data_IF_744254710307
#
_entry.id   IF_744254710307
#
_cell.length_a   1.000
_cell.length_b   1.000
_cell.length_c   1.000
_cell.angle_alpha   90.00
_cell.angle_beta   90.00
_cell.angle_gamma   90.00
#
_symmetry.space_group_name_H-M   'P 1'
#
loop_
_entity.id
_entity.type
_entity.pdbx_description
1 polymer ?
#
# COMPACT_ATOMS: atom_id res chain seq x y z
N UNK A 1 -14.60 -16.56 -15.30
CA UNK A 1 -13.10 -15.49 -15.00
C UNK A 1 -12.49 -15.40 -14.36
N UNK A 2 -11.07 -15.86 -14.03
CA UNK A 2 -9.90 -16.13 -13.31
C UNK A 2 -9.89 -14.49 -12.82
N UNK A 3 -9.26 -14.22 -11.19
CA UNK A 3 -9.40 -13.01 -10.77
C UNK A 3 -8.12 -13.62 -10.37
N UNK A 4 -6.83 -12.56 -10.19
CA UNK A 4 -5.31 -12.22 -9.59
C UNK A 4 -5.56 -11.68 -8.34
N UNK A 5 -5.68 -11.97 -7.14
CA UNK A 5 -5.24 -11.76 -6.05
C UNK A 5 -4.27 -11.86 -4.91
N UNK A 6 -3.70 -10.86 -4.05
CA UNK A 6 -2.64 -10.64 -3.68
C UNK A 6 -3.13 -10.14 -1.91
N UNK A 7 -2.62 -10.50 -0.96
CA UNK A 7 -2.43 -10.35 0.38
C UNK A 7 -1.12 -9.86 0.88
N UNK A 8 -1.05 -8.35 1.07
CA UNK A 8 0.29 -7.72 1.80
C UNK A 8 0.03 -7.71 2.67
N UNK A 9 1.11 -7.71 4.01
CA UNK A 9 0.98 -7.44 4.99
C UNK A 9 2.47 -6.48 6.04
N UNK A 10 2.59 -5.10 6.04
CA UNK A 10 3.94 -4.41 6.25
C UNK A 10 3.69 -4.28 7.65
N UNK A 11 4.82 -5.08 8.58
CA UNK A 11 4.85 -4.79 9.92
C UNK A 11 5.76 -3.50 10.06
N UNK A 12 5.61 -3.00 10.90
CA UNK A 12 6.88 -1.77 11.50
C UNK A 12 6.54 -1.86 12.81
N UNK A 13 7.64 -1.00 13.38
CA UNK A 13 7.82 -1.94 15.31
C UNK A 13 7.57 -0.21 16.06
N UNK A 14 6.97 0.99 14.97
CA UNK A 14 6.49 1.79 15.99
C UNK A 14 5.43 2.33 15.08
N UNK A 15 3.91 2.40 16.17
CA UNK A 15 2.72 2.43 15.66
C UNK A 15 2.29 3.69 14.78
N UNK A 16 3.14 4.64 15.93
CA UNK A 16 3.17 5.94 15.09
C UNK A 16 3.77 6.38 13.66
N UNK A 17 4.89 5.55 13.37
CA UNK A 17 5.01 5.18 11.84
C UNK A 17 4.24 4.75 11.21
N UNK A 18 3.75 3.65 11.44
CA UNK A 18 2.96 3.02 10.25
C UNK A 18 1.60 3.78 10.42
N UNK A 19 1.27 4.21 11.33
CA UNK A 19 0.27 5.33 10.61
C UNK A 19 0.61 6.97 9.92
N UNK A 20 1.65 7.09 10.13
CA UNK A 20 2.43 7.71 9.23
C UNK A 20 2.07 7.82 7.51
N UNK A 21 3.01 6.14 7.51
CA UNK A 21 2.81 5.89 6.42
C UNK A 21 1.79 5.44 5.46
N UNK A 22 0.33 4.98 6.13
CA UNK A 22 -0.68 4.90 6.12
C UNK A 22 -1.30 5.85 5.46
N UNK A 23 -1.25 7.22 6.50
CA UNK A 23 -1.70 8.20 6.19
C UNK A 23 -1.07 8.93 4.82
N UNK A 24 0.06 8.88 4.55
CA UNK A 24 0.71 9.17 3.65
C UNK A 24 0.70 8.72 1.91
N UNK A 25 0.46 7.42 2.26
CA UNK A 25 0.15 6.41 0.48
C UNK A 25 -0.83 6.39 0.52
N UNK A 26 -2.48 6.18 1.39
CA UNK A 26 -3.50 5.99 1.20
C UNK A 26 -4.49 7.44 1.80
N UNK A 27 -4.60 8.79 1.14
CA UNK A 27 -5.25 9.53 1.36
C UNK A 27 -6.41 9.37 1.18
N UNK A 28 -7.05 8.62 0.54
CA UNK A 28 -8.46 8.13 0.41
C UNK A 28 -8.46 7.03 -1.00
N UNK A 29 -9.76 6.23 -0.51
CA UNK A 29 -10.19 4.77 -1.54
C UNK A 29 -10.02 5.35 -3.08
N UNK A 30 -9.12 5.42 -3.68
CA UNK A 30 -9.30 6.21 -5.01
C UNK A 30 -10.12 5.34 -6.14
N UNK A 31 -11.22 5.78 -7.53
CA UNK A 31 -11.79 5.30 -8.03
C UNK A 31 -10.73 4.93 -9.27
N UNK A 32 -10.41 3.34 -9.00
CA UNK A 32 -10.08 2.25 -9.16
C UNK A 32 -10.67 2.47 -10.76
N UNK A 33 -10.13 1.63 -11.87
CA UNK A 33 -10.64 1.44 -13.04
C UNK A 33 -11.39 0.14 -12.78
N UNK A 34 -12.42 0.39 -13.65
CA UNK A 34 -13.21 -1.13 -13.16
C UNK A 34 -12.07 -2.40 -13.43
N UNK A 35 -12.64 -3.66 -12.74
CA UNK A 35 -11.58 -4.53 -12.99
C UNK A 35 -10.55 -4.70 -12.08
N UNK A 36 -10.41 -3.47 -11.71
CA UNK A 36 -9.02 -3.39 -10.53
C UNK A 36 -9.80 -3.10 -9.00
N UNK A 37 -9.17 -3.64 -7.85
CA UNK A 37 -9.59 -3.18 -6.82
C UNK A 37 -8.51 -3.37 -5.85
N UNK A 38 -8.31 -2.05 -4.90
CA UNK A 38 -6.99 -1.72 -3.98
C UNK A 38 -8.21 -1.55 -2.50
N UNK A 39 -7.68 -1.98 -1.83
CA UNK A 39 -8.11 -2.16 0.07
C UNK A 39 -6.23 -2.09 0.52
N UNK A 40 -6.85 -0.96 1.37
CA UNK A 40 -5.14 -0.64 2.31
C UNK A 40 -5.62 -0.58 3.74
N UNK A 41 -5.46 -0.81 5.08
CA UNK A 41 -5.90 -0.55 6.26
C UNK A 41 -4.54 -0.66 6.78
N UNK A 42 -4.76 0.42 7.71
CA UNK A 42 -3.73 0.20 9.29
C UNK A 42 -4.18 -0.47 10.05
N UNK A 43 -3.50 -1.38 10.55
CA UNK A 43 -3.84 -2.09 11.57
C UNK A 43 -3.00 -2.29 12.80
N UNK A 44 -2.89 -1.15 13.57
CA UNK A 44 -1.62 -0.49 14.37
C UNK A 44 -0.18 -0.30 13.70
N UNK A 45 0.53 -1.54 14.03
CA UNK A 45 1.93 -1.71 13.69
C UNK A 45 1.97 -2.19 12.47
N UNK A 46 0.63 -2.73 11.91
CA UNK A 46 1.20 -3.00 10.56
C UNK A 46 -0.29 -2.25 9.43
N UNK A 47 0.55 -2.34 8.36
CA UNK A 47 -0.25 -1.94 6.84
C UNK A 47 -0.66 -3.10 6.25
N UNK A 48 -2.22 -3.37 6.07
CA UNK A 48 -2.53 -4.25 5.31
C UNK A 48 -3.27 -3.58 4.07
N UNK A 49 -2.95 -4.82 2.82
CA UNK A 49 -3.56 -4.26 1.66
C UNK A 49 -4.14 -5.64 0.97
N UNK A 50 -5.18 -5.54 0.30
CA UNK A 50 -5.90 -6.43 -0.78
C UNK A 50 -6.15 -5.79 -1.95
N UNK A 51 -5.12 -6.51 -2.97
CA UNK A 51 -5.30 -6.30 -4.38
C UNK A 51 -6.36 -7.27 -5.43
N UNK A 52 -7.03 -7.06 -5.68
CA UNK A 52 -7.72 -8.07 -6.78
C UNK A 52 -7.95 -7.08 -8.56
N UNK A 53 -7.30 -7.85 -9.53
CA UNK A 53 -7.09 -7.49 -10.16
C UNK A 53 -8.01 -8.99 -11.43
N UNK A 54 -8.78 -8.33 -12.48
CA UNK A 54 -9.17 -9.37 -13.49
C UNK A 54 -8.58 -8.77 -15.04
N UNK A 55 -7.76 -8.02 -15.04
CA UNK A 55 -7.10 -7.12 -16.10
C UNK A 55 -6.16 -7.66 -16.70
N UNK A 56 -5.46 -9.10 -16.12
CA UNK A 56 -4.14 -10.15 -16.49
C UNK A 56 -3.28 -9.98 -15.58
N UNK A 57 -2.11 -10.25 -15.83
CA UNK A 57 -1.11 -10.59 -15.23
C UNK A 57 -0.33 -9.63 -15.24
N UNK A 58 -0.03 -8.86 -16.12
CA UNK A 58 0.67 -7.56 -16.44
C UNK A 58 0.19 -6.53 -15.23
N UNK A 59 -0.73 -6.10 -15.80
CA UNK A 59 -1.96 -4.95 -14.50
C UNK A 59 -1.45 -5.22 -13.26
N UNK A 60 -1.84 -6.58 -12.73
CA UNK A 60 -1.86 -7.17 -11.39
C UNK A 60 -0.43 -6.89 -10.90
N UNK A 61 0.83 -7.21 -11.51
CA UNK A 61 2.22 -6.93 -11.08
C UNK A 61 2.69 -5.86 -11.04
N UNK A 62 2.09 -4.71 -12.01
CA UNK A 62 2.35 -3.60 -11.87
C UNK A 62 1.47 -2.69 -10.95
N UNK A 63 0.31 -2.99 -10.43
CA UNK A 63 -0.03 -2.36 -9.51
C UNK A 63 0.18 -2.52 -8.28
N UNK A 64 0.61 -3.80 -7.99
CA UNK A 64 1.41 -4.57 -7.11
C UNK A 64 2.63 -3.33 -6.59
N UNK A 65 3.45 -3.63 -7.68
CA UNK A 65 4.88 -2.56 -7.83
C UNK A 65 4.31 -1.30 -7.69
N UNK A 66 3.60 -0.73 -7.74
CA UNK A 66 3.28 0.70 -7.79
C UNK A 66 3.13 0.69 -6.36
N UNK A 67 1.90 0.26 -6.13
CA UNK A 67 1.68 0.11 -4.34
C UNK A 67 2.85 -0.04 -3.39
N UNK A 68 3.39 -0.98 -3.56
CA UNK A 68 4.85 -1.25 -2.95
C UNK A 68 5.72 -0.09 -3.17
N UNK A 69 6.44 0.51 -3.85
CA UNK A 69 7.26 1.37 -4.67
C UNK A 69 6.46 2.79 -3.97
N UNK A 70 5.16 3.33 -3.22
CA UNK A 70 4.21 4.38 -3.02
C UNK A 70 4.82 3.87 -1.38
N UNK A 71 4.61 2.88 -0.84
CA UNK A 71 5.38 2.83 0.52
C UNK A 71 6.57 3.14 1.03
N UNK A 72 6.90 2.29 0.04
CA UNK A 72 8.67 2.73 0.45
C UNK A 72 9.25 3.72 0.30
N UNK A 73 8.65 4.55 -0.51
CA UNK A 73 8.70 6.28 -0.79
C UNK A 73 8.19 7.06 0.51
N UNK A 74 7.28 6.76 1.03
CA UNK A 74 7.04 7.58 2.32
C UNK A 74 7.71 6.85 3.66
N UNK A 75 8.08 5.81 3.49
CA UNK A 75 8.80 5.20 5.00
C UNK A 75 10.49 5.97 4.72
N UNK A 76 10.75 6.08 3.46
CA UNK A 76 12.10 6.62 3.20
C UNK A 76 12.01 8.42 3.78
N UNK A 77 11.34 8.73 2.95
CA UNK A 77 10.71 9.77 3.34
C UNK A 77 10.61 10.36 4.88
N UNK A 78 10.01 9.78 5.66
CA UNK A 78 9.70 10.02 7.12
C UNK A 78 10.70 9.28 7.79
N UNK A 79 11.48 8.55 7.48
CA UNK A 79 12.66 7.99 8.16
C UNK A 79 13.96 9.32 8.25
N UNK A 80 13.75 10.08 6.95
CA UNK A 80 14.90 11.11 6.78
C UNK A 80 14.35 12.14 7.47
N UNK A 81 12.90 12.93 7.31
CA UNK A 81 12.20 13.83 8.32
C UNK A 81 12.85 13.45 9.93
N UNK A 82 12.55 12.43 10.35
CA UNK A 82 12.92 12.02 11.85
C UNK A 82 14.37 12.09 12.01
N UNK A 83 15.43 11.89 11.40
CA UNK A 83 16.44 12.25 11.29
C UNK A 83 16.88 13.98 11.18
N UNK A 84 16.31 14.98 10.56
CA UNK A 84 16.83 16.36 10.77
C UNK A 84 16.37 16.83 12.06
N UNK A 85 15.00 16.02 12.93
CA UNK A 85 15.14 16.37 14.53
C UNK A 85 15.66 16.57 15.09
#
# INVERSE_FOLDING_TARGET
MESLEAEITIFYEDEEFARAIAEAVFPDNVKVPPGLYVKTENRGKSIWAHVKCKRGFKTFIATVDDLLSAISMAEKTLKAARKLE
#
